data_IF_755647966989
#
_entry.id   IF_755647966989
#
_cell.length_a   1.000
_cell.length_b   1.000
_cell.length_c   1.000
_cell.angle_alpha   90.00
_cell.angle_beta   90.00
_cell.angle_gamma   90.00
#
_symmetry.space_group_name_H-M   'P 1'
#
loop_
_entity.id
_entity.type
_entity.pdbx_description
1 polymer ?
#
# COMPACT_ATOMS: atom_id res chain seq x y z
N UNK A 1 -43.76 -22.20 3.06
CA UNK A 1 -42.75 -22.30 2.32
C UNK A 1 -41.82 -21.01 2.07
N UNK A 2 -41.67 -20.78 3.63
CA UNK A 2 -40.95 -18.83 3.55
C UNK A 2 -39.51 -19.04 2.79
N UNK A 3 -39.52 -18.83 1.48
CA UNK A 3 -38.31 -18.52 0.82
C UNK A 3 -37.14 -17.46 1.21
N UNK A 4 -36.36 -17.65 2.42
CA UNK A 4 -34.92 -16.79 2.67
C UNK A 4 -34.90 -15.57 2.18
N UNK A 5 -34.88 -14.38 2.46
CA UNK A 5 -34.29 -13.22 2.05
C UNK A 5 -32.69 -13.65 2.96
N UNK A 6 -31.82 -13.98 2.58
CA UNK A 6 -30.65 -14.00 3.17
C UNK A 6 -30.45 -12.94 2.77
N UNK A 7 -30.07 -11.68 3.95
CA UNK A 7 -29.62 -10.50 3.46
C UNK A 7 -27.85 -11.17 3.08
N UNK A 8 -27.79 -9.99 1.70
CA UNK A 8 -26.88 -10.10 1.35
C UNK A 8 -26.04 -8.89 1.58
N UNK A 9 -25.29 -9.61 3.09
CA UNK A 9 -24.56 -8.33 3.80
C UNK A 9 -23.49 -7.75 2.70
N UNK A 10 -23.45 -7.13 2.31
CA UNK A 10 -22.90 -6.17 1.78
C UNK A 10 -21.44 -6.02 2.91
N UNK A 11 -20.60 -6.77 2.70
CA UNK A 11 -19.68 -6.53 3.69
C UNK A 11 -18.66 -5.62 2.65
N UNK A 12 -19.16 -4.22 2.94
CA UNK A 12 -17.81 -3.16 2.46
C UNK A 12 -16.64 -3.48 2.51
N UNK A 13 -15.41 -3.94 1.75
CA UNK A 13 -14.37 -4.17 1.82
C UNK A 13 -13.90 -3.00 2.97
N UNK A 14 -13.73 -4.07 4.30
CA UNK A 14 -13.28 -3.45 5.39
C UNK A 14 -11.75 -2.79 5.49
N UNK A 15 -11.91 -1.45 5.05
CA UNK A 15 -10.71 0.15 4.75
C UNK A 15 -9.48 -0.26 5.93
N UNK A 16 -9.93 -1.04 6.93
CA UNK A 16 -8.61 -2.19 7.93
C UNK A 16 -8.06 -2.85 6.88
N UNK A 17 -8.78 -4.07 6.38
CA UNK A 17 -7.90 -4.77 5.88
C UNK A 17 -6.76 -4.55 4.60
N UNK A 18 -7.53 -3.49 3.57
CA UNK A 18 -6.67 -2.70 2.91
C UNK A 18 -5.57 -2.69 3.62
N UNK A 19 -5.78 -1.07 4.36
CA UNK A 19 -4.52 -0.42 5.02
C UNK A 19 -3.44 -1.67 5.70
N UNK A 20 -4.19 -2.81 6.49
CA UNK A 20 -3.35 -3.84 7.15
C UNK A 20 -2.03 -4.25 6.10
N UNK A 21 -3.16 -4.58 4.94
CA UNK A 21 -2.17 -5.42 3.57
C UNK A 21 -1.32 -4.53 2.97
N UNK A 22 -1.38 -3.18 3.23
CA UNK A 22 -0.58 -2.11 2.88
C UNK A 22 0.55 -2.30 3.67
N UNK A 23 0.01 -2.00 5.13
CA UNK A 23 1.61 -1.79 6.11
C UNK A 23 2.30 -3.02 6.00
N UNK A 24 2.25 -4.38 5.84
CA UNK A 24 3.13 -5.82 5.73
C UNK A 24 3.66 -5.86 4.63
N UNK A 25 3.41 -5.23 3.50
CA UNK A 25 4.05 -5.50 2.51
C UNK A 25 3.98 -3.61 1.27
N UNK A 26 4.90 -3.30 1.27
CA UNK A 26 4.26 -2.04 0.07
C UNK A 26 4.51 -2.13 -1.33
N UNK A 27 3.40 -1.97 -1.87
CA UNK A 27 2.81 -2.49 -3.21
C UNK A 27 1.40 -3.42 -2.92
N UNK A 28 1.40 -4.16 -1.92
CA UNK A 28 0.23 -4.79 -2.23
C UNK A 28 -0.93 -4.69 -2.19
N UNK A 29 -0.80 -3.35 -0.88
CA UNK A 29 -2.08 -2.73 -1.13
C UNK A 29 -3.24 -1.66 -2.47
N UNK A 30 -1.77 -1.51 -3.63
CA UNK A 30 -2.11 -0.89 -4.53
C UNK A 30 -2.42 -1.73 -5.47
N UNK A 31 -1.77 -2.96 -5.52
CA UNK A 31 -2.35 -4.10 -6.79
C UNK A 31 -3.70 -4.47 -6.53
N UNK A 32 -4.16 -4.52 -4.76
CA UNK A 32 -5.60 -4.60 -4.71
C UNK A 32 -6.91 -3.34 -5.00
N UNK A 33 -6.09 -2.33 -5.08
CA UNK A 33 -6.61 -1.15 -6.06
C UNK A 33 -6.50 -0.81 -7.08
N UNK A 34 -6.06 -2.02 -7.67
CA UNK A 34 -5.74 -1.85 -9.53
C UNK A 34 -4.89 -0.79 -9.77
N UNK A 35 -4.33 -0.24 -8.86
CA UNK A 35 -3.18 0.79 -9.26
C UNK A 35 -1.91 0.12 -9.84
N UNK A 36 -1.47 -0.82 -10.29
CA UNK A 36 -1.10 -1.85 -10.65
C UNK A 36 0.63 -1.18 -11.01
N UNK A 37 0.74 -0.08 -11.67
CA UNK A 37 1.50 0.59 -11.82
C UNK A 37 2.67 1.18 -10.32
N UNK A 38 1.73 1.73 -10.02
CA UNK A 38 2.30 2.45 -8.72
C UNK A 38 2.81 1.20 -7.60
N UNK A 39 1.97 0.01 -7.67
CA UNK A 39 2.81 -1.44 -7.02
C UNK A 39 3.32 -2.12 -6.89
N UNK A 40 3.99 -1.85 -9.00
CA UNK A 40 4.94 -2.87 -9.55
C UNK A 40 6.06 -1.73 -8.89
N UNK A 41 5.80 -0.60 -8.91
CA UNK A 41 7.00 0.52 -8.86
C UNK A 41 7.56 0.72 -7.37
N UNK A 42 6.76 0.63 -6.12
CA UNK A 42 7.05 0.93 -5.49
C UNK A 42 7.03 -0.57 -4.65
N UNK A 43 6.80 -1.95 -4.92
CA UNK A 43 6.90 -2.72 -4.43
C UNK A 43 8.48 -3.55 -5.35
N UNK A 44 9.09 -3.57 -6.60
CA UNK A 44 9.90 -3.47 -7.18
C UNK A 44 11.01 -2.67 -5.94
N UNK A 45 10.83 -1.78 -6.05
CA UNK A 45 11.98 -0.47 -5.35
C UNK A 45 12.29 -1.15 -4.45
N UNK A 46 11.49 -1.25 -3.38
CA UNK A 46 11.52 -1.61 -1.69
C UNK A 46 11.89 -3.46 -1.52
N UNK A 47 11.28 -3.89 -3.41
CA UNK A 47 12.19 -5.48 -2.64
C UNK A 47 13.75 -5.70 -3.36
N UNK A 48 14.27 -4.66 -4.18
CA UNK A 48 14.70 -4.44 -4.29
C UNK A 48 15.99 -3.98 -3.65
N UNK A 49 15.53 -2.86 -2.89
CA UNK A 49 16.61 -2.57 -1.57
C UNK A 49 16.53 -3.07 -0.51
N UNK A 50 15.36 -4.34 0.02
CA UNK A 50 15.28 -5.16 0.90
C UNK A 50 16.01 -6.62 0.47
N UNK A 51 16.20 -6.94 -0.74
CA UNK A 51 17.51 -7.87 -1.15
C UNK A 51 18.82 -7.41 -0.95
N UNK A 52 19.17 -6.61 -1.21
CA UNK A 52 20.22 -5.27 -0.78
C UNK A 52 21.06 -5.61 0.31
N UNK A 53 19.85 -5.33 1.41
CA UNK A 53 19.47 -5.09 2.53
C UNK A 53 20.25 -6.29 3.15
N UNK A 54 19.76 -7.37 2.87
CA UNK A 54 19.54 -8.79 3.02
C UNK A 54 20.88 -9.58 2.98
N UNK A 55 21.74 -9.12 1.61
CA UNK A 55 23.08 -9.32 1.04
C UNK A 55 24.13 -8.77 1.46
N UNK A 56 23.86 -7.49 2.04
CA UNK A 56 24.78 -6.34 3.01
C UNK A 56 24.85 -7.01 4.61
N UNK A 57 23.73 -7.43 4.74
CA UNK A 57 23.40 -8.26 6.44
C UNK A 57 24.32 -9.44 6.54
N UNK A 58 23.97 -10.18 5.79
CA UNK A 58 24.82 -11.58 5.80
C UNK A 58 26.29 -11.44 5.36
N UNK A 59 26.70 -10.36 4.53
CA UNK A 59 28.18 -10.58 4.28
C UNK A 59 28.74 -9.92 5.35
N UNK A 60 27.85 -8.68 6.09
CA UNK A 60 28.34 -8.60 7.41
C UNK A 60 28.47 -9.34 8.28
N UNK A 61 27.36 -10.40 8.90
CA UNK A 61 27.61 -11.38 9.69
C UNK A 61 28.68 -12.20 9.15
N UNK A 62 29.11 -12.68 7.87
CA UNK A 62 30.07 -13.49 8.02
C UNK A 62 31.21 -13.17 7.61
N UNK A 63 31.64 -11.81 7.66
CA UNK A 63 32.38 -11.44 7.86
C UNK A 63 32.42 -10.91 9.92
N UNK A 64 31.79 -10.86 10.36
CA UNK A 64 31.90 -10.96 12.04
C UNK A 64 32.17 -12.38 12.13
N UNK A 65 31.91 -13.15 11.55
CA UNK A 65 31.88 -15.19 11.82
C UNK A 65 33.69 -15.70 11.51
N UNK A 66 33.79 -14.53 10.37
CA UNK A 66 35.28 -14.99 10.01
C UNK A 66 36.21 -14.20 10.67
N UNK A 67 36.52 -13.22 11.64
CA UNK A 67 36.93 -12.11 12.32
C UNK A 67 36.75 -13.39 13.45
N UNK A 68 35.94 -13.76 13.94
CA UNK A 68 36.08 -14.49 15.48
C UNK A 68 37.08 -16.07 15.22
N UNK A 69 36.75 -16.35 14.03
CA UNK A 69 37.38 -17.85 13.97
C UNK A 69 38.56 -17.49 13.31
N UNK A 70 39.40 -16.75 12.91
CA UNK A 70 40.66 -16.21 12.32
C UNK A 70 41.56 -15.48 12.70
N UNK A 71 41.24 -15.11 14.10
CA UNK A 71 41.66 -14.44 15.56
C UNK A 71 42.21 -13.31 14.57
N UNK A 72 41.15 -12.10 13.79
CA UNK A 72 41.18 -11.13 12.92
C UNK A 72 41.53 -10.07 13.49
N UNK A 73 42.07 -8.89 13.04
CA UNK A 73 42.67 -7.67 14.11
C UNK A 73 41.04 -6.78 14.05
N UNK A 74 40.84 -6.10 14.71
CA UNK A 74 39.67 -5.33 14.98
C UNK A 74 39.57 -4.22 13.84
N UNK A 75 40.45 -4.14 12.89
CA UNK A 75 40.46 -3.51 12.05
C UNK A 75 39.82 -3.51 10.60
N UNK A 76 39.52 -4.58 10.93
CA UNK A 76 38.69 -5.37 9.72
C UNK A 76 37.46 -5.54 9.92
N UNK A 77 36.55 -4.61 10.74
CA UNK A 77 35.39 -4.48 11.26
C UNK A 77 34.27 -4.25 10.29
N UNK A 78 33.55 -4.92 9.68
CA UNK A 78 32.81 -4.53 8.45
C UNK A 78 31.94 -3.50 9.15
N UNK A 79 31.68 -2.07 7.84
CA UNK A 79 30.72 -0.55 8.28
C UNK A 79 29.38 -1.44 8.05
N UNK A 80 28.96 -0.50 9.41
CA UNK A 80 27.37 -0.60 9.69
C UNK A 80 26.60 0.48 8.63
N UNK A 81 27.69 1.73 8.02
CA UNK A 81 26.98 2.74 7.38
C UNK A 81 25.79 2.23 6.19
N UNK A 82 26.67 1.45 5.12
CA UNK A 82 26.13 0.64 4.69
C UNK A 82 24.35 0.41 4.35
N UNK A 83 24.39 -0.23 5.74
CA UNK A 83 23.42 -1.37 6.20
C UNK A 83 22.27 -0.17 6.75
N UNK A 84 23.06 0.64 7.49
CA UNK A 84 22.01 1.98 7.82
C UNK A 84 21.21 2.56 6.74
N UNK A 85 22.64 3.28 5.79
CA UNK A 85 21.81 3.96 4.41
C UNK A 85 20.75 3.19 3.55
N UNK A 86 20.55 1.73 3.65
CA UNK A 86 19.84 0.84 2.93
C UNK A 86 18.32 0.57 3.63
N UNK A 87 18.55 0.76 5.17
CA UNK A 87 17.33 0.62 5.85
C UNK A 87 16.87 2.29 5.52
N UNK A 88 17.92 3.51 5.98
CA UNK A 88 16.87 4.41 5.90
C UNK A 88 16.12 4.44 4.02
N UNK A 89 16.80 3.84 3.23
CA UNK A 89 16.21 3.96 2.00
C UNK A 89 15.29 3.30 1.75
N UNK A 90 14.94 1.86 2.27
CA UNK A 90 13.64 1.04 2.38
C UNK A 90 12.68 1.79 3.52
N UNK A 91 13.03 2.45 4.26
CA UNK A 91 11.87 3.08 4.94
C UNK A 91 11.35 4.61 4.51
N UNK A 92 12.42 5.22 3.55
CA UNK A 92 11.91 6.57 2.72
C UNK A 92 10.76 6.23 1.58
N UNK A 93 11.63 4.75 1.10
CA UNK A 93 9.93 3.85 0.58
C UNK A 93 8.71 3.74 0.48
N UNK A 94 9.12 3.37 2.24
CA UNK A 94 8.13 3.04 2.53
C UNK A 94 6.96 4.42 3.33
N UNK A 95 7.57 4.83 3.35
CA UNK A 95 6.77 6.00 3.82
C UNK A 95 6.01 6.68 2.70
N UNK A 96 7.17 6.92 1.86
CA UNK A 96 6.06 6.97 0.36
C UNK A 96 5.59 6.61 -0.35
N UNK A 97 5.06 5.31 -0.36
CA UNK A 97 3.82 4.35 -0.14
C UNK A 97 2.52 4.55 0.23
N UNK A 98 2.98 4.61 1.51
CA UNK A 98 1.77 4.87 3.14
C UNK A 98 1.43 6.51 2.16
N UNK A 99 2.32 7.38 2.28
CA UNK A 99 1.38 8.30 2.05
C UNK A 99 0.68 8.71 0.56
N UNK A 100 1.00 7.69 -0.58
CA UNK A 100 0.78 7.97 -1.73
C UNK A 100 -1.17 7.06 -1.74
N UNK A 101 -1.00 6.10 -0.64
CA UNK A 101 -1.84 5.34 -0.72
C UNK A 101 -3.02 6.04 -0.05
N UNK A 102 -2.74 6.69 1.15
CA UNK A 102 -3.15 8.07 1.76
C UNK A 102 -4.26 8.87 1.07
N UNK A 103 -3.54 9.45 0.33
CA UNK A 103 -3.50 10.44 -0.61
C UNK A 103 -4.51 10.14 -1.59
N UNK A 104 -4.29 8.73 -2.12
CA UNK A 104 -5.27 7.94 -3.09
C UNK A 104 -6.52 7.91 -2.50
N UNK A 105 -6.21 7.42 -1.54
CA UNK A 105 -7.33 6.90 -0.45
C UNK A 105 -8.67 8.23 -0.15
N UNK A 106 -8.05 9.07 0.22
CA UNK A 106 -8.87 10.40 0.21
C UNK A 106 -8.98 10.98 -0.95
N UNK A 107 -8.43 10.58 -2.02
CA UNK A 107 -9.23 11.66 -3.50
C UNK A 107 -10.35 10.60 -3.72
N UNK A 108 -10.30 9.58 -3.67
CA UNK A 108 -11.68 8.29 -3.59
C UNK A 108 -12.82 8.41 -2.51
N UNK A 109 -12.25 8.85 -1.51
CA UNK A 109 -13.59 9.14 -0.77
C UNK A 109 -14.08 10.24 -0.94
N UNK A 110 -13.70 11.53 -1.33
CA UNK A 110 -13.94 12.80 -1.84
C UNK A 110 -15.55 12.61 -3.02
N UNK A 111 -14.60 11.90 -4.19
CA UNK A 111 -15.65 11.46 -4.91
C UNK A 111 -16.93 10.97 -4.88
N UNK A 112 -16.94 9.85 -3.76
CA UNK A 112 -17.74 9.00 -3.64
C UNK A 112 -18.87 9.79 -2.33
N UNK A 113 -18.29 11.14 -2.13
CA UNK A 113 -19.00 11.94 -1.39
C UNK A 113 -19.94 12.78 -2.11
N UNK A 114 -19.07 13.66 -3.26
CA UNK A 114 -19.58 14.12 -4.46
C UNK A 114 -20.94 13.45 -5.26
N UNK A 115 -20.61 12.15 -5.40
CA UNK A 115 -21.66 11.12 -6.15
C UNK A 115 -22.60 11.02 -5.47
N UNK A 116 -22.42 11.18 -3.63
CA UNK A 116 -23.68 10.73 -3.18
C UNK A 116 -24.43 11.64 -2.98
N UNK A 117 -24.04 13.24 -2.86
CA UNK A 117 -24.85 14.68 -3.42
C UNK A 117 -25.87 15.10 -4.45
N UNK A 118 -24.98 14.54 -5.91
CA UNK A 118 -25.43 14.64 -7.08
C UNK A 118 -26.45 13.91 -7.41
N UNK A 119 -26.38 12.36 -7.13
CA UNK A 119 -27.36 11.15 -7.78
C UNK A 119 -28.84 11.75 -7.31
N UNK A 120 -29.09 12.26 -5.53
CA UNK A 120 -30.35 12.57 -5.69
C UNK A 120 -31.24 13.80 -6.85
N UNK A 121 -30.13 14.59 -6.53
CA UNK A 121 -30.84 16.36 -7.69
C UNK A 121 -30.78 15.66 -8.90
N UNK A 122 -29.72 14.64 -9.50
CA UNK A 122 -30.48 14.34 -10.92
C UNK A 122 -31.80 13.52 -11.03
N UNK A 123 -31.64 12.50 -10.14
CA UNK A 123 -33.23 11.82 -9.84
C UNK A 123 -34.07 12.90 -9.89
N UNK A 124 -34.48 13.86 -9.30
CA UNK A 124 -35.48 14.92 -9.42
C UNK A 124 -35.66 15.81 -10.59
N UNK A 125 -34.51 16.31 -11.15
CA UNK A 125 -34.37 16.86 -12.22
C UNK A 125 -35.31 15.67 -13.73
N UNK A 126 -34.59 14.88 -13.38
CA UNK A 126 -35.56 13.46 -14.74
C UNK A 126 -36.67 13.64 -14.38
N UNK A 127 -37.43 13.75 -13.44
CA UNK A 127 -38.74 13.38 -12.87
C UNK A 127 -39.78 14.34 -13.12
N UNK A 128 -39.12 15.64 -12.98
CA UNK A 128 -39.43 16.95 -13.77
C UNK A 128 -39.89 16.97 -15.01
N UNK A 129 -38.79 16.66 -16.18
CA UNK A 129 -38.59 16.70 -17.22
C UNK A 129 -39.80 15.18 -18.31
N UNK A 130 -39.81 14.51 -17.45
CA UNK A 130 -40.74 13.19 -17.68
C UNK A 130 -42.00 13.71 -17.41
N UNK A 131 -42.62 14.69 -16.42
CA UNK A 131 -43.95 15.06 -16.16
C UNK A 131 -44.05 16.23 -16.99
N UNK A 132 -43.57 17.26 -17.62
CA UNK A 132 -43.65 18.11 -18.30
C UNK A 132 -44.03 17.68 -19.86
N UNK A 133 -42.82 17.04 -20.28
CA UNK A 133 -43.42 16.40 -21.74
C UNK A 133 -44.28 15.88 -22.09
N UNK A 134 -45.83 15.46 -21.13
CA UNK A 134 -46.52 14.66 -21.32
C UNK A 134 -48.20 15.55 -21.38
N UNK A 135 -47.65 16.79 -20.88
CA UNK A 135 -48.59 17.97 -21.96
C UNK A 135 -48.64 18.47 -23.29
#
# INVERSE_FOLDING_TARGET
>A
MTMGVVDKVERRPSRGVILLSGFLFPGIGQLLQRRWLSGIVFGGAFGALFCLLLVHSFQTIAAFYRLGLDKGTVNDTPSATDILGLLGACLAVYLTNIGDVYLAFRRAARRSAIRRHFDPQIASILEEESTNGKG
#
